data_IF_850750535100
#
_entry.id   IF_850750535100
#
_cell.length_a   1.000
_cell.length_b   1.000
_cell.length_c   1.000
_cell.angle_alpha   90.00
_cell.angle_beta   90.00
_cell.angle_gamma   90.00
#
_symmetry.space_group_name_H-M   'P 1'
#
loop_
_entity.id
_entity.type
_entity.pdbx_description
1 polymer ?
#
# COMPACT_ATOMS: atom_id res chain seq x y z
N UNK A 1 0.57 -2.37 -25.02
CA UNK A 1 1.31 -3.95 -25.43
C UNK A 1 3.11 -2.63 -26.35
N UNK A 2 4.08 -3.21 -25.93
CA UNK A 2 4.72 -2.81 -26.48
C UNK A 2 4.99 -3.59 -28.00
N UNK A 3 4.85 -2.49 -29.43
CA UNK A 3 4.60 -3.22 -30.91
C UNK A 3 5.86 -4.12 -31.13
N UNK A 4 6.96 -4.04 -30.07
CA UNK A 4 8.27 -4.27 -30.86
C UNK A 4 9.10 -5.85 -30.37
N UNK A 5 8.19 -5.68 -29.19
CA UNK A 5 8.50 -7.44 -28.10
C UNK A 5 7.41 -7.60 -28.31
N UNK A 6 6.04 -7.58 -27.98
CA UNK A 6 4.75 -7.87 -28.04
C UNK A 6 3.92 -7.85 -26.55
N UNK A 7 5.55 -7.67 -25.45
CA UNK A 7 4.87 -7.41 -24.31
C UNK A 7 3.74 -6.72 -23.76
N UNK A 8 2.89 -7.01 -22.98
CA UNK A 8 2.06 -6.16 -21.99
C UNK A 8 2.81 -5.45 -20.95
N UNK A 9 2.12 -4.18 -20.83
CA UNK A 9 2.37 -3.11 -19.84
C UNK A 9 1.21 -2.41 -19.42
N UNK A 10 1.28 -1.91 -18.12
CA UNK A 10 0.33 -1.68 -17.60
C UNK A 10 0.98 0.20 -18.04
N UNK A 11 -0.29 1.30 -18.15
CA UNK A 11 0.17 2.57 -18.41
C UNK A 11 -0.83 3.71 -17.41
N UNK A 12 -0.22 4.37 -16.51
CA UNK A 12 -0.60 5.09 -15.95
C UNK A 12 -0.40 6.88 -16.18
N UNK A 13 -1.68 7.06 -17.02
CA UNK A 13 -1.49 8.33 -17.79
C UNK A 13 -2.45 9.87 -17.32
N UNK A 14 -2.06 10.25 -17.53
CA UNK A 14 -2.89 11.68 -17.46
C UNK A 14 -3.06 12.69 -18.42
N UNK A 15 -3.67 13.41 -18.63
CA UNK A 15 -4.13 14.10 -19.91
C UNK A 15 -3.38 16.21 -19.11
N UNK A 16 -2.31 16.55 -20.51
CA UNK A 16 -1.90 17.79 -19.77
C UNK A 16 -2.91 18.86 -19.81
N UNK A 17 -3.30 20.17 -19.00
CA UNK A 17 -4.01 20.97 -19.85
C UNK A 17 -3.46 21.94 -21.41
N UNK A 18 -4.27 21.83 -21.90
CA UNK A 18 -4.01 22.66 -23.09
C UNK A 18 -4.45 24.11 -23.15
N UNK A 19 -3.28 24.53 -22.62
CA UNK A 19 -2.96 26.24 -22.38
C UNK A 19 -4.16 27.27 -23.40
N UNK A 20 -5.13 26.73 -23.36
CA UNK A 20 -6.11 28.25 -24.20
C UNK A 20 -7.09 28.68 -23.26
N UNK A 21 -6.83 29.76 -22.73
CA UNK A 21 -7.75 30.83 -21.91
C UNK A 21 -7.62 30.58 -20.42
N UNK A 22 -7.23 30.58 -19.88
CA UNK A 22 -7.65 31.39 -18.43
C UNK A 22 -8.15 31.01 -17.38
N UNK A 23 -8.01 29.51 -16.76
CA UNK A 23 -7.73 28.89 -15.52
C UNK A 23 -7.50 27.48 -15.54
N UNK A 24 -6.31 26.87 -15.08
CA UNK A 24 -5.57 26.21 -14.78
C UNK A 24 -6.40 25.83 -13.46
N UNK A 25 -6.91 24.19 -13.74
CA UNK A 25 -7.51 23.77 -13.03
C UNK A 25 -6.58 23.46 -12.10
N UNK A 26 -6.24 23.85 -10.66
CA UNK A 26 -5.45 23.65 -10.15
C UNK A 26 -5.71 21.80 -9.71
N UNK A 27 -6.65 21.32 -9.35
CA UNK A 27 -6.80 19.78 -9.29
C UNK A 27 -6.14 18.94 -10.24
N UNK A 28 -6.15 19.53 -11.70
CA UNK A 28 -5.56 19.01 -12.55
C UNK A 28 -4.24 18.96 -12.82
N UNK A 29 -3.61 20.17 -12.17
CA UNK A 29 -2.02 20.61 -11.86
C UNK A 29 -1.78 19.43 -10.87
N UNK A 30 -2.34 19.45 -9.67
CA UNK A 30 -1.93 18.72 -8.65
C UNK A 30 -1.56 16.89 -9.36
N UNK A 31 -2.81 16.47 -9.67
CA UNK A 31 -2.78 15.30 -10.40
C UNK A 31 -0.99 14.80 -11.33
N UNK A 32 -1.21 15.96 -11.87
CA UNK A 32 0.47 15.73 -12.84
C UNK A 32 1.38 16.03 -11.75
N UNK A 33 1.63 16.80 -11.15
CA UNK A 33 2.39 16.86 -10.05
C UNK A 33 3.13 15.32 -9.12
N UNK A 34 2.10 14.78 -9.09
CA UNK A 34 1.71 13.95 -8.38
C UNK A 34 2.50 13.03 -9.03
N UNK A 35 1.91 12.49 -10.62
CA UNK A 35 2.59 11.38 -11.26
C UNK A 35 4.41 11.83 -11.61
N UNK A 36 4.71 13.20 -12.14
CA UNK A 36 5.88 13.64 -11.93
C UNK A 36 6.84 12.85 -10.53
N UNK A 37 6.28 13.45 -9.67
CA UNK A 37 6.33 12.46 -8.01
C UNK A 37 6.58 11.24 -8.26
N UNK A 38 5.84 10.66 -8.62
CA UNK A 38 5.93 9.00 -8.47
C UNK A 38 6.36 8.37 -9.09
N UNK A 39 7.05 9.24 -11.01
CA UNK A 39 8.10 8.68 -11.33
C UNK A 39 9.56 9.04 -11.07
N UNK A 40 9.44 10.10 -9.78
CA UNK A 40 10.94 10.23 -9.63
C UNK A 40 11.30 9.56 -8.85
N UNK A 41 9.79 8.85 -8.03
CA UNK A 41 10.75 7.53 -6.79
C UNK A 41 10.60 6.52 -7.51
N UNK A 42 9.85 5.84 -8.59
CA UNK A 42 9.83 5.09 -8.56
C UNK A 42 11.05 4.94 -10.24
N UNK A 43 11.63 5.22 -10.54
CA UNK A 43 12.66 5.25 -11.70
C UNK A 43 14.36 4.93 -11.13
N UNK A 44 14.14 5.11 -9.73
CA UNK A 44 15.40 4.16 -9.12
C UNK A 44 15.09 2.73 -7.74
N UNK A 45 14.14 2.65 -8.12
CA UNK A 45 13.60 1.53 -7.42
C UNK A 45 13.33 0.23 -8.23
N UNK A 46 14.06 -1.06 -7.99
CA UNK A 46 14.29 -2.53 -8.44
C UNK A 46 14.21 -3.09 -7.20
N UNK A 47 13.28 -3.99 -7.70
CA UNK A 47 13.10 -4.96 -6.02
C UNK A 47 11.85 -5.96 -6.80
N UNK A 48 11.82 -7.14 -6.41
CA UNK A 48 11.11 -8.22 -6.22
C UNK A 48 9.18 -8.03 -5.76
N UNK A 49 9.30 -7.16 -4.98
CA UNK A 49 8.32 -6.90 -4.30
C UNK A 49 7.66 -5.30 -4.49
N UNK A 50 7.82 -4.55 -5.40
CA UNK A 50 7.93 -3.52 -5.77
C UNK A 50 7.77 -3.17 -7.17
N UNK A 51 6.79 -2.85 -8.07
CA UNK A 51 6.20 -2.80 -9.32
C UNK A 51 7.42 -2.27 -10.23
N UNK A 52 7.21 -2.64 -11.03
CA UNK A 52 9.05 -2.45 -11.66
C UNK A 52 8.70 -1.37 -12.62
N UNK A 53 9.18 -0.35 -12.62
CA UNK A 53 9.13 1.08 -13.79
C UNK A 53 9.86 0.67 -15.05
N UNK A 54 8.93 0.79 -15.89
CA UNK A 54 9.62 0.60 -17.41
C UNK A 54 9.77 1.81 -18.09
N UNK A 55 9.07 2.98 -18.14
CA UNK A 55 10.12 4.15 -18.94
C UNK A 55 8.55 5.21 -18.09
N UNK A 56 9.12 6.60 -19.06
CA UNK A 56 7.97 7.96 -18.97
C UNK A 56 7.93 8.17 -20.71
N UNK A 57 7.04 8.87 -20.99
CA UNK A 57 6.68 9.93 -21.77
C UNK A 57 5.80 10.66 -21.68
N UNK A 58 6.28 11.79 -22.13
CA UNK A 58 5.41 13.07 -22.10
C UNK A 58 5.04 13.73 -23.58
N UNK A 59 4.02 13.69 -24.21
CA UNK A 59 3.86 14.53 -25.39
C UNK A 59 3.17 15.78 -25.15
N UNK A 60 2.58 16.33 -25.75
CA UNK A 60 1.97 17.69 -25.63
C UNK A 60 0.50 17.38 -25.16
N UNK A 61 -0.44 16.39 -24.99
CA UNK A 61 -1.65 16.12 -24.73
C UNK A 61 -1.99 15.67 -23.11
N UNK A 62 0.01 13.85 -22.88
CA UNK A 62 -0.38 13.22 -22.21
C UNK A 62 1.23 13.04 -21.44
N UNK A 63 0.92 12.67 -20.30
CA UNK A 63 1.77 12.26 -19.12
C UNK A 63 1.53 10.73 -18.90
N UNK A 64 2.53 10.15 -19.36
CA UNK A 64 2.27 8.72 -19.36
C UNK A 64 3.55 7.77 -18.65
N UNK A 65 3.19 6.90 -17.59
CA UNK A 65 4.65 5.99 -16.79
C UNK A 65 3.94 4.88 -17.26
N UNK A 66 4.98 4.05 -17.35
CA UNK A 66 4.72 2.59 -18.31
C UNK A 66 5.47 1.76 -16.87
N UNK A 67 5.05 0.80 -16.78
CA UNK A 67 4.98 -0.24 -15.64
C UNK A 67 4.84 -1.44 -16.06
N UNK A 68 5.34 -2.82 -15.43
CA UNK A 68 5.01 -3.93 -15.42
C UNK A 68 3.54 -4.46 -15.35
N UNK A 69 3.14 -5.18 -16.19
CA UNK A 69 1.54 -5.63 -16.30
C UNK A 69 1.76 -6.68 -14.94
N UNK A 70 1.13 -6.91 -14.09
CA UNK A 70 0.57 -8.09 -13.34
C UNK A 70 -0.72 -8.41 -13.08
N UNK A 71 -1.05 -9.30 -13.71
CA UNK A 71 -2.06 -10.30 -14.57
C UNK A 71 -2.80 -10.63 -13.31
N UNK A 72 -2.50 -10.60 -12.05
CA UNK A 72 -3.48 -11.89 -11.01
C UNK A 72 -4.56 -10.51 -10.53
N UNK A 73 -4.67 -9.02 -10.80
CA UNK A 73 -5.30 -8.07 -10.33
C UNK A 73 -4.33 -7.68 -8.87
N UNK A 74 -5.42 -6.97 -7.46
CA UNK A 74 -4.89 -6.55 -6.37
C UNK A 74 -5.02 -7.72 -5.01
N UNK A 75 -5.00 -7.74 -4.52
CA UNK A 75 -5.12 -8.26 -3.19
C UNK A 75 -6.66 -8.01 -2.67
N UNK A 76 -7.33 -6.67 -2.86
CA UNK A 76 -8.44 -6.45 -2.91
C UNK A 76 -9.64 -7.00 -3.67
N UNK A 77 -8.67 -7.10 -5.43
CA UNK A 77 -10.14 -8.37 -6.13
C UNK A 77 -9.81 -9.56 -5.73
N UNK A 78 -8.62 -10.03 -5.93
CA UNK A 78 -8.60 -11.35 -4.57
C UNK A 78 -9.53 -11.64 -3.79
N UNK A 79 -9.59 -10.98 -2.55
CA UNK A 79 -10.51 -11.23 -1.35
C UNK A 79 -11.82 -10.82 -2.36
N UNK A 80 -11.93 -10.19 -2.83
CA UNK A 80 -13.59 -10.24 -3.69
C UNK A 80 -13.71 -11.46 -4.09
N UNK A 81 -13.37 -11.91 -4.95
CA UNK A 81 -13.59 -12.98 -5.79
C UNK A 81 -13.48 -14.40 -4.86
N UNK A 82 -12.99 -14.57 -4.09
CA UNK A 82 -12.27 -15.82 -3.29
C UNK A 82 -12.40 -15.98 -1.84
N UNK A 83 -12.66 -14.38 -1.13
CA UNK A 83 -13.11 -14.26 0.00
C UNK A 83 -12.28 -14.65 0.82
N UNK A 84 -11.97 -14.73 2.17
CA UNK A 84 -10.80 -14.88 3.25
C UNK A 84 -9.57 -15.69 2.63
N UNK A 85 -8.59 -15.36 2.73
CA UNK A 85 -7.11 -15.88 2.54
C UNK A 85 -6.81 -17.36 3.39
N UNK A 86 -6.50 -18.47 3.00
CA UNK A 86 -5.68 -19.07 4.29
C UNK A 86 -4.57 -18.89 5.06
N UNK A 87 -4.54 -19.25 6.03
CA UNK A 87 -3.38 -18.90 7.01
C UNK A 87 -1.67 -18.53 6.53
N UNK A 88 -1.77 -19.82 5.61
CA UNK A 88 -0.36 -19.64 4.35
C UNK A 88 -0.27 -18.32 3.30
N UNK A 89 -1.07 -17.95 3.04
CA UNK A 89 -1.06 -17.48 1.98
C UNK A 89 -0.98 -15.87 2.52
N UNK A 90 -1.81 -15.97 3.37
CA UNK A 90 -1.89 -14.33 4.55
C UNK A 90 -0.41 -14.58 5.27
N UNK A 91 0.43 -15.29 5.56
CA UNK A 91 2.01 -15.19 6.08
C UNK A 91 2.96 -15.08 4.69
N UNK A 92 2.32 -15.49 3.38
CA UNK A 92 3.73 -15.29 2.53
C UNK A 92 3.36 -14.04 2.04
N UNK A 93 1.96 -13.51 2.04
CA UNK A 93 2.06 -12.48 1.16
C UNK A 93 1.89 -11.38 2.19
N UNK A 94 1.58 -11.51 3.23
CA UNK A 94 2.54 -10.46 4.58
C UNK A 94 3.94 -10.73 4.64
N UNK A 95 4.71 -11.32 4.65
CA UNK A 95 6.06 -11.46 4.12
C UNK A 95 6.58 -10.69 3.24
N UNK A 96 5.85 -10.91 1.92
CA UNK A 96 6.17 -10.19 0.98
C UNK A 96 6.28 -8.75 0.69
N UNK A 97 5.04 -8.41 1.81
CA UNK A 97 4.55 -6.85 1.24
C UNK A 97 5.94 -6.20 2.66
N UNK A 98 6.13 -6.71 3.40
CA UNK A 98 7.36 -6.38 4.74
C UNK A 98 8.70 -6.29 3.82
N UNK A 99 8.52 -7.34 3.24
CA UNK A 99 10.07 -7.16 2.08
C UNK A 99 10.55 -5.74 1.23
N UNK A 100 9.24 -5.50 0.33
CA UNK A 100 9.23 -4.30 -0.19
C UNK A 100 9.31 -3.03 0.71
N UNK A 101 8.58 -3.05 1.87
CA UNK A 101 8.98 -2.09 2.64
C UNK A 101 9.90 -1.74 3.12
N UNK A 102 10.71 -2.96 3.67
CA UNK A 102 11.97 -2.77 4.21
C UNK A 102 12.76 -2.34 3.58
N UNK A 103 13.01 -2.53 1.99
CA UNK A 103 13.72 -2.06 0.92
C UNK A 103 13.57 -0.94 0.94
N UNK A 104 11.93 -0.09 0.89
CA UNK A 104 11.64 1.15 0.46
C UNK A 104 11.80 1.96 1.92
N UNK A 105 11.63 1.60 2.97
CA UNK A 105 11.97 2.17 4.15
C UNK A 105 13.77 2.58 4.33
N UNK A 106 14.88 1.45 3.66
CA UNK A 106 16.13 1.80 3.78
C UNK A 106 16.55 2.84 2.93
N UNK A 107 16.01 3.04 1.96
CA UNK A 107 16.29 4.37 1.00
C UNK A 107 15.59 5.50 1.43
N UNK A 108 14.75 5.59 2.61
CA UNK A 108 14.55 6.78 3.47
C UNK A 108 12.64 6.91 2.30
N UNK A 109 12.70 6.19 1.45
CA UNK A 109 11.10 6.32 0.98
C UNK A 109 9.48 5.94 1.86
N UNK A 110 8.71 6.31 2.01
CA UNK A 110 7.62 6.19 2.95
C UNK A 110 6.29 6.26 1.89
N UNK A 111 5.81 5.00 1.87
CA UNK A 111 4.65 4.48 1.04
C UNK A 111 3.48 5.73 0.90
N UNK A 112 2.83 5.57 2.62
CA UNK A 112 2.01 6.72 3.16
C UNK A 112 0.32 5.99 2.49
N UNK A 113 0.15 5.32 1.30
CA UNK A 113 -1.02 4.80 0.65
C UNK A 113 -1.23 3.29 0.98
N UNK A 114 -1.08 2.47 1.72
CA UNK A 114 -0.43 0.79 1.73
C UNK A 114 -1.71 0.69 2.11
N UNK A 115 -2.49 -0.03 1.27
CA UNK A 115 -4.17 -0.58 1.22
C UNK A 115 -3.85 -1.80 0.01
N UNK A 116 -4.90 -2.67 0.61
CA UNK A 116 -5.19 -3.83 -0.29
C UNK A 116 -5.16 -3.63 -2.06
N UNK A 117 -6.04 -2.61 -2.55
CA UNK A 117 -5.63 -2.03 -3.64
C UNK A 117 -4.95 -1.70 -4.05
N UNK A 118 -3.44 -1.53 -3.17
CA UNK A 118 -2.21 -1.03 -3.71
C UNK A 118 -1.18 -2.37 -3.87
N UNK A 119 -1.49 -3.36 -3.56
CA UNK A 119 -0.94 -4.65 -3.68
C UNK A 119 -1.13 -5.58 -5.27
N UNK A 120 -0.19 -5.65 -5.61
CA UNK A 120 -0.65 -6.39 -6.69
C UNK A 120 -0.20 -7.73 -6.92
N UNK A 121 -0.61 -9.16 -7.05
CA UNK A 121 -0.58 -10.40 -7.14
C UNK A 121 -0.51 -10.66 -8.62
N UNK A 122 0.86 -11.81 -8.58
CA UNK A 122 1.29 -12.73 -9.77
C UNK A 122 0.34 -13.99 -9.68
N UNK A 123 0.26 -14.65 -10.39
CA UNK A 123 -0.52 -15.43 -10.75
C UNK A 123 0.48 -16.64 -9.80
N UNK A 124 1.61 -16.49 -9.75
CA UNK A 124 2.73 -17.51 -9.07
C UNK A 124 2.60 -17.53 -7.92
N UNK A 125 1.97 -16.27 -7.20
CA UNK A 125 1.50 -15.90 -5.42
C UNK A 125 2.66 -15.14 -4.78
N UNK A 126 3.52 -13.88 -6.12
CA UNK A 126 4.74 -13.01 -5.77
C UNK A 126 3.64 -11.83 -5.77
N UNK A 127 4.11 -10.54 -4.47
CA UNK A 127 2.98 -9.79 -4.38
C UNK A 127 3.54 -8.18 -4.88
N UNK A 128 3.32 -7.27 -5.20
CA UNK A 128 4.17 -6.17 -5.18
C UNK A 128 3.36 -5.08 -4.91
N UNK A 129 4.43 -3.96 -4.66
CA UNK A 129 3.90 -3.04 -3.81
C UNK A 129 3.42 -1.67 -5.47
N UNK A 130 2.65 -1.47 -5.14
CA UNK A 130 2.07 -0.34 -6.37
C UNK A 130 1.79 1.25 -5.85
N UNK A 131 1.65 2.32 -6.86
CA UNK A 131 0.93 3.40 -6.27
C UNK A 131 1.58 4.29 -5.41
N UNK A 132 2.68 5.28 -6.07
CA UNK A 132 3.54 5.67 -5.64
C UNK A 132 3.42 7.28 -5.34
N UNK A 133 1.73 7.36 -5.84
CA UNK A 133 1.53 8.62 -6.08
C UNK A 133 1.64 10.04 -5.07
N UNK A 134 1.37 9.00 -3.87
CA UNK A 134 1.46 10.34 -2.79
C UNK A 134 3.16 9.70 -1.87
N UNK A 135 3.75 8.89 -2.14
CA UNK A 135 4.86 8.53 -1.50
C UNK A 135 5.70 9.82 -1.35
N UNK A 136 6.78 9.91 -0.07
CA UNK A 136 7.87 11.12 -0.15
C UNK A 136 9.00 10.61 0.61
N UNK A 137 10.11 11.04 -0.02
CA UNK A 137 11.23 10.80 1.20
C UNK A 137 11.22 11.52 2.44
N UNK A 138 11.93 11.10 3.55
CA UNK A 138 11.61 11.17 4.72
C UNK A 138 11.80 12.87 5.15
N UNK A 139 12.71 13.72 4.14
CA UNK A 139 13.02 14.64 4.41
C UNK A 139 11.76 15.75 3.64
N UNK A 140 10.75 15.10 2.92
CA UNK A 140 9.58 16.55 2.61
C UNK A 140 9.02 17.00 3.38
N UNK A 141 8.81 18.40 3.65
CA UNK A 141 7.64 18.45 4.44
C UNK A 141 6.16 18.03 4.29
N UNK A 142 5.79 18.11 5.03
CA UNK A 142 3.79 17.70 4.83
C UNK A 142 3.23 18.51 4.79
N UNK A 143 2.94 19.59 3.17
CA UNK A 143 2.18 20.38 2.69
C UNK A 143 1.32 20.31 2.51
N UNK A 144 0.42 18.52 2.43
CA UNK A 144 -0.87 18.10 1.70
C UNK A 144 -1.47 17.30 2.51
N UNK A 145 -2.14 17.99 3.86
CA UNK A 145 -3.25 17.06 4.76
C UNK A 145 -4.50 16.83 4.17
N UNK A 146 -4.67 17.35 2.88
CA UNK A 146 -6.04 17.33 2.23
C UNK A 146 -6.19 16.22 1.03
N UNK A 147 -5.26 15.47 0.36
CA UNK A 147 -5.84 14.92 -0.59
C UNK A 147 -5.03 13.56 -0.11
N UNK A 148 -5.09 13.23 1.10
CA UNK A 148 -4.65 11.82 2.13
C UNK A 148 -6.08 11.71 2.26
N UNK A 149 -7.60 12.36 2.77
CA UNK A 149 -8.03 12.18 3.18
C UNK A 149 -9.36 11.45 2.51
N UNK A 150 -9.54 11.73 1.00
CA UNK A 150 -10.24 10.54 0.59
C UNK A 150 -10.05 9.14 0.01
N UNK A 151 -10.72 8.11 1.24
CA UNK A 151 -10.82 6.75 1.04
C UNK A 151 -9.97 5.99 2.05
N UNK A 152 -8.97 6.32 2.03
CA UNK A 152 -7.66 5.86 2.52
C UNK A 152 -7.51 5.76 4.58
N UNK A 153 -8.49 6.86 4.50
CA UNK A 153 -8.26 6.62 6.45
C UNK A 153 -8.65 5.60 7.56
N UNK A 154 -9.55 4.34 6.47
CA UNK A 154 -9.54 2.91 7.21
C UNK A 154 -8.38 2.28 7.80
N UNK A 155 -7.52 2.69 6.82
CA UNK A 155 -5.60 2.21 7.11
C UNK A 155 -4.66 2.62 7.16
N UNK A 156 -5.35 4.24 7.96
CA UNK A 156 -4.73 5.11 8.92
C UNK A 156 -4.16 4.98 9.84
N UNK A 157 -2.48 5.28 10.32
CA UNK A 157 -2.21 5.02 12.23
C UNK A 157 -2.72 6.46 12.40
N UNK A 158 -3.26 6.23 14.18
CA UNK A 158 -3.49 7.27 14.85
C UNK A 158 -2.76 8.74 15.00
N UNK A 159 -1.39 7.89 14.74
CA UNK A 159 -0.56 9.64 14.66
C UNK A 159 -1.03 9.87 13.23
N UNK A 160 -0.83 9.65 11.87
CA UNK A 160 -1.00 10.37 11.34
C UNK A 160 -2.40 11.21 11.00
N UNK A 161 -3.67 10.99 11.88
CA UNK A 161 -4.32 11.34 11.89
C UNK A 161 -4.78 12.29 12.49
N UNK A 162 -3.86 11.82 14.22
CA UNK A 162 -3.55 13.53 15.19
C UNK A 162 -2.76 14.32 14.47
N UNK A 163 -1.88 14.35 13.41
CA UNK A 163 -1.24 15.34 12.77
C UNK A 163 0.12 15.57 13.76
N UNK A 164 0.36 15.33 14.68
CA UNK A 164 1.06 15.67 15.62
C UNK A 164 2.68 15.21 15.45
N UNK A 165 3.03 14.37 14.53
CA UNK A 165 4.53 13.68 14.46
C UNK A 165 5.28 13.72 13.09
N UNK A 166 4.25 13.74 12.16
CA UNK A 166 4.33 13.75 11.11
C UNK A 166 3.99 12.13 10.58
N UNK A 167 4.31 12.14 8.77
CA UNK A 167 3.95 10.84 8.29
C UNK A 167 5.51 9.59 9.02
N UNK A 168 5.71 8.63 9.51
CA UNK A 168 7.53 8.20 9.51
C UNK A 168 6.89 6.69 8.73
N UNK A 169 8.18 5.71 8.51
CA UNK A 169 8.00 4.98 8.15
C UNK A 169 7.25 3.78 8.42
N UNK A 170 6.74 4.08 10.29
CA UNK A 170 5.97 3.23 11.23
C UNK A 170 4.02 3.47 11.18
N UNK A 171 4.24 4.20 10.47
CA UNK A 171 2.98 4.35 10.00
C UNK A 171 2.29 3.43 8.63
N UNK A 172 3.40 2.76 7.35
CA UNK A 172 3.60 1.93 6.64
C UNK A 172 2.82 0.53 7.36
N UNK A 173 3.92 0.34 8.54
CA UNK A 173 3.48 -0.97 9.36
C UNK A 173 2.14 -1.16 10.01
N UNK A 174 1.36 -0.06 10.37
CA UNK A 174 0.02 -0.04 10.63
C UNK A 174 -0.85 -0.39 9.67
N UNK A 175 -0.72 -0.06 8.39
CA UNK A 175 -1.40 0.14 6.99
C UNK A 175 -1.17 -1.52 6.60
N UNK A 176 0.08 -2.13 6.78
CA UNK A 176 0.28 -3.93 6.56
C UNK A 176 -1.09 -4.64 7.36
N UNK A 177 -0.75 -4.13 9.02
CA UNK A 177 -2.03 -4.66 10.18
C UNK A 177 -3.28 -4.69 9.38
N UNK A 178 -3.30 -3.78 8.67
CA UNK A 178 -5.16 -3.59 8.23
C UNK A 178 -4.91 -4.54 6.90
N UNK A 179 -4.26 -4.45 6.03
CA UNK A 179 -3.91 -5.74 4.79
C UNK A 179 -3.94 -7.27 5.30
N UNK A 180 -3.24 -7.22 6.38
CA UNK A 180 -3.48 -8.64 6.93
C UNK A 180 -4.43 -9.04 7.62
N UNK A 181 -5.57 -7.80 8.13
CA UNK A 181 -6.86 -7.98 8.76
C UNK A 181 -7.51 -8.20 7.85
N UNK A 182 -7.80 -7.81 6.75
CA UNK A 182 -8.29 -7.67 5.50
C UNK A 182 -7.96 -9.09 4.66
N UNK A 183 -7.22 -9.77 4.23
CA UNK A 183 -6.29 -11.05 4.55
C UNK A 183 -7.19 -12.20 5.00
N UNK A 184 -7.41 -12.05 6.52
CA UNK A 184 -7.79 -12.68 7.40
C UNK A 184 -9.99 -13.05 7.35
N UNK A 185 -10.08 -11.43 7.26
CA UNK A 185 -11.52 -11.54 6.85
C UNK A 185 -12.50 -11.36 6.24
N UNK A 186 -11.33 -11.10 4.90
CA UNK A 186 -12.29 -10.82 3.81
C UNK A 186 -13.14 -9.38 3.37
N UNK A 187 -12.72 -8.87 4.50
CA UNK A 187 -13.69 -7.22 4.75
C UNK A 187 -12.34 -6.13 5.22
N UNK A 188 -13.05 -4.86 4.70
CA UNK A 188 -11.74 -3.35 4.99
C UNK A 188 -11.71 -3.84 6.16
N UNK A 189 -10.83 -3.11 7.23
CA UNK A 189 -11.11 -2.42 8.68
C UNK A 189 -12.15 -1.89 8.57
N UNK A 190 -12.47 -2.06 9.97
CA UNK A 190 -13.75 -1.21 10.53
C UNK A 190 -14.96 -1.44 9.67
N UNK A 191 -15.19 -2.17 8.96
CA UNK A 191 -16.27 -3.03 8.22
C UNK A 191 -17.92 -2.32 8.74
N UNK A 192 -18.70 -1.45 8.21
CA UNK A 192 -19.95 -1.47 8.49
C UNK A 192 -19.37 0.17 9.16
N UNK A 193 -18.83 0.70 8.88
CA UNK A 193 -18.20 2.28 10.14
C UNK A 193 -18.26 3.11 8.60
N UNK A 194 -18.72 4.03 9.18
CA UNK A 194 -18.18 5.72 8.02
C UNK A 194 -16.99 6.26 8.50
N UNK A 195 -17.11 6.86 7.30
CA UNK A 195 -15.06 7.70 7.77
C UNK A 195 -14.86 8.67 9.09
N UNK A 196 -15.74 9.46 8.85
CA UNK A 196 -15.78 10.84 10.29
C UNK A 196 -15.89 9.63 11.71
N UNK A 197 -16.20 8.52 12.14
CA UNK A 197 -16.98 7.18 13.30
C UNK A 197 -15.19 6.64 13.50
N UNK A 198 -14.46 6.76 12.25
CA UNK A 198 -13.18 5.73 12.12
C UNK A 198 -12.37 6.46 12.65
N UNK A 199 -12.12 8.37 12.16
CA UNK A 199 -11.52 9.14 12.63
C UNK A 199 -11.43 9.26 13.94
N UNK A 200 -12.64 9.97 14.52
CA UNK A 200 -12.99 9.89 16.09
C UNK A 200 -11.93 8.65 16.52
N UNK A 201 -12.44 7.59 16.39
CA UNK A 201 -11.87 6.00 17.02
C UNK A 201 -10.41 5.90 16.73
N UNK A 202 -9.39 6.47 15.73
CA UNK A 202 -8.02 6.55 15.92
C UNK A 202 -7.79 7.56 16.45
N UNK A 203 -8.20 8.70 16.52
CA UNK A 203 -7.74 9.83 17.30
C UNK A 203 -7.87 9.79 18.81
N UNK A 204 -8.92 8.51 19.58
CA UNK A 204 -8.67 8.30 21.07
C UNK A 204 -8.07 7.03 20.70
N UNK A 205 -7.19 6.59 19.97
CA UNK A 205 -6.39 5.65 20.08
C UNK A 205 -6.93 3.94 20.11
N UNK A 206 -8.21 3.85 19.20
CA UNK A 206 -8.69 2.66 19.08
C UNK A 206 -8.09 1.99 17.83
N UNK A 207 -8.02 0.57 17.65
CA UNK A 207 -7.37 -0.46 16.77
C UNK A 207 -8.70 -1.00 16.20
N UNK A 208 -8.45 -1.10 14.71
CA UNK A 208 -9.62 -2.30 13.77
C UNK A 208 -10.09 -3.41 14.74
N UNK A 209 -11.03 -3.52 14.92
CA UNK A 209 -11.69 -4.62 15.74
C UNK A 209 -11.24 -6.15 14.85
N UNK A 210 -11.30 -6.99 15.62
CA UNK A 210 -11.68 -8.20 14.81
C UNK A 210 -12.80 -8.92 15.21
N UNK A 211 -13.73 -9.90 14.17
CA UNK A 211 -14.77 -10.66 14.19
C UNK A 211 -14.74 -11.70 15.15
N UNK A 212 -15.11 -11.51 15.63
CA UNK A 212 -15.68 -12.45 17.71
C UNK A 212 -15.29 -13.61 17.28
N UNK A 213 -15.71 -14.40 16.34
CA UNK A 213 -15.54 -15.45 15.87
C UNK A 213 -14.21 -16.08 14.89
N UNK A 214 -13.45 -15.00 15.11
CA UNK A 214 -12.33 -15.13 14.19
C UNK A 214 -11.46 -16.27 14.93
N UNK A 215 -10.76 -17.38 14.95
CA UNK A 215 -10.01 -18.20 15.14
C UNK A 215 -8.44 -18.17 14.75
N UNK A 216 -8.32 -16.98 15.52
CA UNK A 216 -6.89 -16.69 15.29
C UNK A 216 -5.67 -17.39 15.98
N UNK A 217 -4.08 -18.01 15.72
CA UNK A 217 -3.67 -18.55 16.31
C UNK A 217 -2.58 -17.81 17.40
N UNK A 218 -1.86 -18.20 18.14
CA UNK A 218 -1.67 -17.14 19.36
C UNK A 218 -0.50 -16.19 18.93
N UNK A 219 0.21 -16.76 17.90
CA UNK A 219 1.50 -16.05 17.18
C UNK A 219 0.97 -14.97 16.09
N UNK A 220 -0.78 -15.27 15.76
CA UNK A 220 -1.03 -14.32 14.79
C UNK A 220 -1.51 -12.84 15.39
N UNK A 221 -2.18 -13.26 16.36
CA UNK A 221 -2.93 -12.37 17.33
C UNK A 221 -1.63 -11.54 17.77
N UNK A 222 0.04 -11.85 18.57
CA UNK A 222 0.96 -11.17 18.71
C UNK A 222 1.15 -10.22 17.41
N UNK A 223 1.37 -10.89 16.28
CA UNK A 223 1.62 -10.58 15.02
C UNK A 223 0.86 -8.93 14.91
N UNK A 224 -0.57 -9.04 15.11
CA UNK A 224 -1.55 -7.82 15.21
C UNK A 224 -1.32 -7.08 16.13
N UNK A 225 -0.78 -7.31 17.06
CA UNK A 225 -0.69 -6.85 18.31
C UNK A 225 0.39 -5.39 18.21
N UNK A 226 1.60 -6.11 17.58
CA UNK A 226 2.73 -5.38 17.06
C UNK A 226 2.20 -4.31 16.21
N UNK A 227 1.56 -5.17 15.01
CA UNK A 227 1.37 -3.91 13.73
C UNK A 227 0.81 -2.53 14.49
N UNK A 228 -0.19 -2.90 15.39
CA UNK A 228 -1.41 -2.58 15.94
C UNK A 228 -0.47 -1.68 17.27
N UNK A 229 0.56 -1.40 17.51
CA UNK A 229 0.86 -0.85 18.38
C UNK A 229 0.89 0.48 18.70
N UNK A 230 0.16 1.61 19.59
CA UNK A 230 -0.35 2.88 19.49
C UNK A 230 1.16 3.73 19.44
N UNK A 231 2.05 3.71 19.93
CA UNK A 231 3.41 4.17 20.35
C UNK A 231 4.02 3.82 18.98
N UNK A 232 4.36 4.86 17.85
CA UNK A 232 5.16 4.65 16.69
C UNK A 232 6.43 4.19 17.17
N UNK A 233 7.04 5.09 17.87
CA UNK A 233 8.31 4.54 18.61
C UNK A 233 8.27 3.26 18.90
N UNK A 234 7.61 2.79 19.23
CA UNK A 234 7.42 1.00 20.07
C UNK A 234 6.74 0.10 18.80
N UNK A 235 6.14 0.74 17.72
CA UNK A 235 5.83 -0.11 16.55
C UNK A 235 7.15 -1.01 15.76
N UNK A 236 7.48 -2.25 15.77
CA UNK A 236 8.32 -2.52 15.07
C UNK A 236 8.51 -1.75 13.94
N UNK A 237 9.88 -2.01 12.94
CA UNK A 237 10.17 -2.04 11.58
C UNK A 237 9.99 -2.81 10.68
N UNK A 238 9.87 -2.36 9.74
CA UNK A 238 9.40 -3.53 8.50
C UNK A 238 10.78 -4.77 8.06
N UNK A 239 11.52 -4.17 8.92
CA UNK A 239 13.19 -5.25 9.10
C UNK A 239 13.03 -6.29 10.41
N UNK A 240 12.19 -5.95 11.58
CA UNK A 240 12.29 -6.48 12.34
C UNK A 240 11.21 -7.64 12.50
N UNK A 241 9.50 -6.48 12.13
CA UNK A 241 7.90 -7.31 12.09
C UNK A 241 8.13 -8.44 10.54
N UNK A 242 9.27 -8.48 9.67
CA UNK A 242 9.38 -9.93 8.74
C UNK A 242 10.09 -11.00 9.38
N UNK A 243 10.67 -10.75 10.59
CA UNK A 243 10.88 -11.81 10.90
C UNK A 243 10.17 -12.82 11.72
N UNK A 244 9.30 -11.47 12.47
CA UNK A 244 7.95 -12.46 13.06
C UNK A 244 7.74 -14.06 12.74
N UNK A 245 7.75 -14.69 13.92
CA UNK A 245 7.68 -16.22 13.95
C UNK A 245 6.14 -16.31 13.46
N UNK A 246 5.14 -15.65 13.27
CA UNK A 246 3.82 -16.04 12.36
C UNK A 246 4.30 -15.72 11.09
N UNK A 247 4.97 -15.32 10.26
CA UNK A 247 5.28 -15.33 8.61
C UNK A 247 6.10 -16.49 8.11
N UNK A 248 6.47 -17.58 9.44
CA UNK A 248 6.96 -18.38 9.03
C UNK A 248 6.24 -19.35 8.42
N UNK A 249 6.60 -20.13 7.29
CA UNK A 249 5.91 -21.16 6.45
C UNK A 249 6.84 -22.17 6.19
N UNK A 250 6.10 -23.49 6.26
CA UNK A 250 7.08 -24.71 5.93
C UNK A 250 8.08 -24.72 4.74
N UNK A 251 8.89 -25.46 5.02
CA UNK A 251 10.27 -24.81 3.81
C UNK A 251 10.13 -25.44 2.16
N UNK A 252 8.64 -26.56 2.54
CA UNK A 252 8.45 -26.73 1.35
C UNK A 252 6.98 -26.48 0.70
N UNK A 253 6.64 -25.19 1.17
CA UNK A 253 5.78 -24.47 0.80
C UNK A 253 5.41 -23.76 -0.53
N UNK A 254 4.56 -24.10 -1.55
CA UNK A 254 4.22 -23.51 -2.89
C UNK A 254 2.99 -22.81 -2.66
N UNK A 255 2.69 -21.34 -3.32
CA UNK A 255 1.46 -20.87 -3.58
C UNK A 255 0.47 -22.04 -4.57
N UNK A 256 -0.52 -22.18 -3.70
CA UNK A 256 -1.60 -23.38 -4.47
C UNK A 256 -2.01 -22.56 -5.75
N UNK A 257 -2.27 -21.09 -5.91
CA UNK A 257 -3.04 -20.42 -6.44
C UNK A 257 -4.51 -20.17 -5.27
N UNK A 258 -5.27 -19.65 -6.01
CA UNK A 258 -6.52 -18.90 -5.02
C UNK A 258 -8.14 -19.81 -5.88
#
# INVERSE_FOLDING_TARGET
MNVTTGDIMAVKQVEIPRSAFGSHDARQQEVLDALRSENETLKHLDHPNIVQYLGIEETAEFLSIFLEYVPGGTIKACLNNHGPFPEEITKSFGKQILTGLEYLHSRGIIHRDLKSENILVEPTGECKISDFGISKTANTPDIDKHTALKGTIFWMAPEVVKGNRGYNSKADIWSVGCIVLEMWTGARPWQGEEMVPVMLKLYDGKVPPMPSDSKLSSSARDFRARCFTLDPIERPAAADLKRHPYLRLPNNWVFPGF
#
